data_IF_383913379329
#
_entry.id   IF_383913379329
#
_cell.length_a   1.000
_cell.length_b   1.000
_cell.length_c   1.000
_cell.angle_alpha   90.00
_cell.angle_beta   90.00
_cell.angle_gamma   90.00
#
_symmetry.space_group_name_H-M   'P 1'
#
loop_
_entity.id
_entity.type
_entity.pdbx_description
1 polymer ?
#
# COMPACT_ATOMS: atom_id res chain seq x y z
N UNK A 1 39.67 -2.66 -20.89
CA UNK A 1 38.68 -2.39 -21.41
C UNK A 1 38.01 -3.85 -22.01
N UNK A 2 37.12 -4.08 -21.96
CA UNK A 2 36.29 -4.66 -22.28
C UNK A 2 35.91 -6.53 -21.19
N UNK A 3 35.57 -5.95 -19.96
CA UNK A 3 34.77 -7.48 -19.61
C UNK A 3 33.02 -7.03 -19.09
N UNK A 4 32.45 -6.76 -20.20
CA UNK A 4 31.41 -6.23 -19.71
C UNK A 4 29.68 -6.81 -20.86
N UNK A 5 29.90 -7.93 -21.37
CA UNK A 5 28.98 -8.25 -21.91
C UNK A 5 29.02 -10.36 -21.81
N UNK A 6 28.96 -10.52 -21.01
CA UNK A 6 28.06 -11.82 -20.54
C UNK A 6 26.96 -11.68 -20.06
N UNK A 7 26.12 -11.46 -20.67
CA UNK A 7 24.27 -11.26 -20.26
C UNK A 7 24.10 -13.21 -20.88
N UNK A 8 23.49 -13.38 -20.15
CA UNK A 8 22.65 -14.63 -20.03
C UNK A 8 21.79 -14.71 -21.53
N UNK A 9 22.04 -15.28 -22.15
CA UNK A 9 20.85 -15.40 -23.32
C UNK A 9 19.89 -16.79 -22.88
N UNK A 10 19.66 -16.95 -21.80
CA UNK A 10 18.57 -18.09 -21.38
C UNK A 10 17.55 -17.37 -21.81
N UNK A 11 16.61 -16.40 -21.95
CA UNK A 11 15.66 -15.98 -22.04
C UNK A 11 14.90 -16.56 -23.46
N UNK A 12 15.88 -16.95 -24.43
CA UNK A 12 15.02 -17.41 -25.75
C UNK A 12 15.73 -18.89 -26.28
N UNK A 13 14.60 -20.05 -25.34
CA UNK A 13 14.85 -21.34 -25.86
C UNK A 13 14.31 -21.04 -27.38
N UNK A 14 14.84 -21.02 -28.53
CA UNK A 14 13.89 -21.05 -29.55
C UNK A 14 12.91 -22.53 -29.99
N UNK A 15 13.37 -24.17 -29.38
CA UNK A 15 12.49 -24.62 -29.27
C UNK A 15 11.03 -25.05 -28.51
N UNK A 16 10.71 -23.48 -27.93
CA UNK A 16 9.49 -23.74 -27.21
C UNK A 16 7.94 -23.91 -28.02
N UNK A 17 7.38 -24.95 -27.79
CA UNK A 17 6.22 -24.59 -28.35
C UNK A 17 5.31 -23.79 -28.28
N UNK A 18 4.37 -22.99 -29.05
CA UNK A 18 3.12 -22.37 -28.96
C UNK A 18 2.62 -22.64 -27.70
N UNK A 19 2.45 -24.21 -27.98
CA UNK A 19 1.71 -24.82 -26.53
C UNK A 19 2.30 -24.15 -24.90
N UNK A 20 3.91 -24.69 -25.17
CA UNK A 20 4.34 -24.43 -23.85
C UNK A 20 4.55 -22.78 -23.62
N UNK A 21 4.66 -21.99 -24.28
CA UNK A 21 4.65 -20.55 -24.33
C UNK A 21 3.08 -20.42 -23.73
N UNK A 22 2.17 -20.93 -24.54
CA UNK A 22 0.82 -20.19 -24.19
C UNK A 22 0.24 -20.70 -22.36
N UNK A 23 0.84 -22.00 -22.31
CA UNK A 23 1.09 -22.30 -21.12
C UNK A 23 1.56 -21.94 -20.42
N UNK A 24 2.81 -21.25 -20.24
CA UNK A 24 3.94 -20.59 -18.91
C UNK A 24 2.75 -18.18 -19.06
N UNK A 25 2.58 -18.57 -20.11
CA UNK A 25 1.81 -16.83 -20.19
C UNK A 25 0.58 -17.17 -20.11
N UNK A 26 -0.22 -18.03 -19.54
CA UNK A 26 -1.63 -18.59 -19.29
C UNK A 26 -1.73 -18.20 -17.48
N UNK A 27 -2.44 -17.05 -17.28
CA UNK A 27 -2.35 -16.36 -16.01
C UNK A 27 -3.07 -18.02 -15.04
N UNK A 28 -2.24 -17.80 -14.30
CA UNK A 28 -2.42 -19.35 -13.57
C UNK A 28 -3.64 -18.81 -12.31
N UNK A 29 -4.62 -19.69 -13.17
CA UNK A 29 -6.05 -18.70 -12.12
C UNK A 29 -6.05 -19.82 -11.03
N UNK A 30 -5.24 -18.91 -9.74
CA UNK A 30 -5.17 -19.83 -8.56
C UNK A 30 -7.17 -19.20 -8.23
N UNK A 31 -7.72 -20.13 -7.68
CA UNK A 31 -9.14 -20.20 -6.92
C UNK A 31 -8.87 -18.95 -6.38
N UNK A 32 -8.31 -18.78 -5.17
CA UNK A 32 -7.73 -17.97 -4.37
C UNK A 32 -8.26 -16.16 -4.16
N UNK A 33 -8.13 -16.08 -5.75
CA UNK A 33 -7.61 -14.55 -6.51
C UNK A 33 -8.75 -14.22 -6.70
N UNK A 34 -10.44 -14.92 -6.54
CA UNK A 34 -11.07 -13.59 -6.92
C UNK A 34 -10.98 -12.61 -6.11
N UNK A 35 -11.69 -11.43 -7.14
CA UNK A 35 -11.19 -10.01 -6.48
C UNK A 35 -11.60 -10.39 -4.97
N UNK A 36 -10.55 -9.52 -4.68
CA UNK A 36 -11.06 -9.91 -2.86
C UNK A 36 -12.56 -8.98 -2.57
N UNK A 37 -13.24 -8.87 -1.74
CA UNK A 37 -14.32 -8.48 -1.43
C UNK A 37 -14.56 -8.51 -0.01
N UNK A 38 -14.87 -7.37 1.00
CA UNK A 38 -15.23 -7.27 2.41
C UNK A 38 -16.62 -6.54 2.18
N UNK A 39 -17.10 -7.16 3.38
CA UNK A 39 -18.13 -6.12 3.79
C UNK A 39 -17.45 -5.35 5.47
N UNK A 40 -17.25 -4.54 5.48
CA UNK A 40 -16.38 -3.62 6.34
C UNK A 40 -17.26 -2.48 7.37
N UNK A 41 -17.23 -2.70 8.40
CA UNK A 41 -17.48 -1.49 9.54
C UNK A 41 -18.83 -1.67 9.75
N UNK A 42 -19.72 -0.19 10.15
CA UNK A 42 -20.84 -0.30 10.73
C UNK A 42 -21.11 0.92 10.41
N UNK A 43 -22.00 1.57 9.78
CA UNK A 43 -22.48 0.33 8.59
C UNK A 43 -22.16 0.05 7.84
N UNK A 44 -22.58 -1.29 7.04
CA UNK A 44 -21.28 -2.17 6.33
C UNK A 44 -20.84 -1.70 4.94
N UNK A 45 -19.94 -1.36 4.27
CA UNK A 45 -19.22 -0.64 2.98
C UNK A 45 -18.48 -2.00 2.11
N UNK A 46 -19.45 -1.98 0.93
CA UNK A 46 -18.31 -3.10 0.17
C UNK A 46 -16.95 -2.53 -0.03
N UNK A 47 -16.03 -3.14 0.12
CA UNK A 47 -14.81 -2.33 -0.50
C UNK A 47 -14.24 -3.70 -1.00
N UNK A 48 -13.63 -3.79 -2.38
CA UNK A 48 -12.69 -4.45 -3.13
C UNK A 48 -11.35 -4.71 -3.54
N UNK A 49 -10.64 -5.24 -3.61
CA UNK A 49 -9.15 -4.70 -4.42
C UNK A 49 -9.36 -4.42 -5.80
N UNK A 50 -8.63 -3.31 -6.47
CA UNK A 50 -8.38 -2.56 -7.55
C UNK A 50 -7.38 -4.24 -8.53
N UNK A 51 -7.03 -4.84 -7.95
CA UNK A 51 -6.59 -6.47 -9.00
C UNK A 51 -7.51 -7.07 -9.20
N UNK A 52 -7.56 -7.35 -10.38
CA UNK A 52 -8.17 -8.87 -10.89
C UNK A 52 -6.97 -9.92 -10.20
N UNK A 53 -6.28 -9.87 -9.93
CA UNK A 53 -4.93 -10.27 -9.51
C UNK A 53 -3.97 -10.10 -8.58
N UNK A 54 -4.68 -10.13 -7.23
CA UNK A 54 -3.94 -9.83 -6.33
C UNK A 54 -2.53 -10.96 -6.02
N UNK A 55 -1.32 -10.37 -6.29
CA UNK A 55 -0.07 -10.75 -5.66
C UNK A 55 -0.33 -11.24 -3.89
N UNK A 56 0.08 -12.26 -3.38
CA UNK A 56 0.15 -12.21 -1.87
C UNK A 56 0.59 -11.22 -1.13
N UNK A 57 1.53 -10.46 -1.11
CA UNK A 57 1.62 -9.46 -0.50
C UNK A 57 0.33 -8.31 -0.28
N UNK A 58 -0.43 -7.81 -1.69
CA UNK A 58 -1.54 -7.43 -1.97
C UNK A 58 -2.62 -7.54 -0.99
N UNK A 59 -2.66 -9.07 -1.22
CA UNK A 59 -4.05 -9.66 -0.52
C UNK A 59 -3.67 -9.58 1.16
N UNK A 60 -2.39 -9.84 1.63
CA UNK A 60 -2.14 -10.18 2.34
C UNK A 60 -2.46 -8.72 3.63
N UNK A 61 -2.19 -7.47 2.82
CA UNK A 61 -2.47 -5.96 3.39
C UNK A 61 -3.93 -5.79 3.37
N UNK A 62 -4.44 -6.00 2.59
CA UNK A 62 -5.90 -5.91 2.35
C UNK A 62 -6.72 -6.56 3.41
N UNK A 63 -6.10 -7.87 3.77
CA UNK A 63 -6.75 -8.50 4.75
C UNK A 63 -6.92 -8.09 6.21
N UNK A 64 -5.46 -7.50 6.75
CA UNK A 64 -4.77 -6.41 7.67
C UNK A 64 -5.71 -5.41 7.54
N UNK A 65 -5.61 -4.39 6.45
CA UNK A 65 -7.01 -3.36 6.79
C UNK A 65 -8.35 -3.70 6.77
N UNK A 66 -8.97 -4.57 6.20
CA UNK A 66 -10.48 -4.89 6.32
C UNK A 66 -10.41 -5.77 8.22
N UNK A 67 -9.45 -6.28 8.35
CA UNK A 67 -9.55 -6.98 9.88
C UNK A 67 -9.78 -5.40 10.73
N UNK A 68 -9.05 -4.34 10.39
CA UNK A 68 -8.62 -3.19 11.40
C UNK A 68 -9.95 -2.57 11.20
N UNK A 69 -10.45 -2.75 9.93
CA UNK A 69 -12.24 -1.67 10.02
C UNK A 69 -13.18 -2.41 10.37
N UNK A 70 -12.89 -3.82 10.43
CA UNK A 70 -14.18 -4.96 11.15
C UNK A 70 -14.23 -4.99 12.32
N UNK A 71 -13.22 -4.06 13.38
CA UNK A 71 -13.37 -4.57 14.80
C UNK A 71 -14.63 -3.30 14.99
N UNK A 72 -15.33 -4.15 16.06
CA UNK A 72 -16.76 -3.47 15.90
C UNK A 72 -15.96 -1.93 16.91
N UNK A 73 -17.18 -1.03 16.35
CA UNK A 73 -16.94 0.47 17.29
C UNK A 73 -16.68 0.16 18.55
N UNK A 74 -17.79 -0.43 19.76
CA UNK A 74 -17.32 -0.77 20.88
C UNK A 74 -16.10 -1.56 21.29
N UNK A 75 -15.05 -2.15 20.52
CA UNK A 75 -14.38 -2.82 20.89
C UNK A 75 -12.93 -2.17 20.04
N UNK A 76 -12.77 -0.93 19.09
CA UNK A 76 -11.83 -0.42 18.87
C UNK A 76 -11.10 0.09 19.73
N UNK A 77 -9.78 0.51 19.74
CA UNK A 77 -8.94 1.02 20.63
C UNK A 77 -8.10 1.44 19.59
N UNK A 78 -7.07 2.55 19.23
CA UNK A 78 -6.37 3.03 18.66
C UNK A 78 -4.76 2.20 19.17
N UNK A 79 -4.41 2.07 20.32
CA UNK A 79 -3.60 2.16 21.24
C UNK A 79 -3.16 -0.02 21.15
N UNK A 80 -4.61 -0.35 20.19
CA UNK A 80 -4.58 -2.01 20.23
C UNK A 80 -4.87 -2.48 18.92
N UNK A 81 -5.96 -1.98 18.65
CA UNK A 81 -6.44 -2.17 17.09
C UNK A 81 -5.61 -1.86 15.95
N UNK A 82 -5.15 -0.63 16.03
CA UNK A 82 -4.49 0.49 14.81
C UNK A 82 -3.06 0.01 15.26
N UNK A 83 -2.79 -0.70 16.43
CA UNK A 83 -1.41 -0.80 16.55
C UNK A 83 -0.87 -2.07 16.37
N UNK A 84 -2.20 -3.06 16.44
CA UNK A 84 -1.81 -4.69 16.05
C UNK A 84 -1.41 -4.49 14.36
N UNK A 85 -3.07 -3.61 13.53
CA UNK A 85 -2.89 -3.49 12.33
C UNK A 85 -1.30 -2.75 12.23
N UNK A 86 -0.98 -2.21 12.49
CA UNK A 86 0.49 -1.46 12.10
C UNK A 86 1.46 -2.56 11.92
N UNK A 87 1.82 -3.45 12.99
CA UNK A 87 3.10 -4.23 13.74
C UNK A 87 2.45 -5.67 12.30
N UNK A 88 1.60 -5.67 12.06
CA UNK A 88 1.75 -6.94 10.82
C UNK A 88 1.98 -6.26 9.89
N UNK A 89 1.27 -4.77 9.45
CA UNK A 89 1.98 -4.29 8.12
C UNK A 89 3.48 -4.46 8.08
N UNK A 90 4.03 -3.54 9.19
CA UNK A 90 5.34 -3.67 9.26
C UNK A 90 5.79 -4.98 9.51
N UNK A 91 5.61 -6.33 9.81
CA UNK A 91 6.06 -7.86 9.73
C UNK A 91 5.85 -7.79 8.13
N UNK A 92 4.70 -7.88 7.46
CA UNK A 92 4.48 -7.73 6.20
C UNK A 92 5.84 -7.33 4.97
N UNK A 93 5.90 -6.04 5.34
CA UNK A 93 7.17 -5.00 4.55
C UNK A 93 8.20 -6.01 5.16
N UNK A 94 8.71 -6.16 6.14
CA UNK A 94 10.22 -7.34 6.31
C UNK A 94 10.11 -8.49 5.90
N UNK A 95 9.06 -8.79 5.33
CA UNK A 95 9.25 -10.36 5.07
C UNK A 95 9.10 -10.53 3.39
N UNK A 96 8.89 -8.71 2.80
CA UNK A 96 9.32 -8.40 1.44
C UNK A 96 10.43 -8.43 1.19
N UNK A 97 10.84 -7.67 2.38
CA UNK A 97 12.58 -6.87 2.74
C UNK A 97 13.61 -8.19 3.36
N UNK A 98 13.80 -9.19 3.48
CA UNK A 98 14.54 -10.14 4.03
C UNK A 98 15.68 -9.72 4.71
N UNK A 99 16.53 -9.58 3.05
CA UNK A 99 17.85 -8.91 3.23
C UNK A 99 18.02 -7.62 3.49
N UNK A 100 18.78 -7.50 4.46
CA UNK A 100 18.91 -5.74 5.05
C UNK A 100 19.61 -5.13 3.98
N UNK A 101 20.25 -5.92 3.12
CA UNK A 101 21.05 -5.31 1.59
C UNK A 101 20.16 -4.34 0.91
N UNK A 102 19.19 -5.44 0.53
CA UNK A 102 17.85 -5.11 -0.40
C UNK A 102 17.62 -3.79 0.26
N UNK A 103 16.79 -3.31 1.46
CA UNK A 103 16.47 -2.12 2.14
C UNK A 103 17.43 -1.01 1.19
N UNK A 104 18.67 -1.03 0.94
CA UNK A 104 19.74 -0.17 0.18
C UNK A 104 19.66 0.03 -0.98
N UNK A 105 18.81 -0.89 -1.41
CA UNK A 105 17.95 -1.11 -3.37
C UNK A 105 16.75 -0.46 -3.27
N UNK A 106 16.95 0.71 -4.47
CA UNK A 106 15.29 1.35 -4.55
C UNK A 106 14.15 0.49 -5.18
N UNK A 107 14.50 -0.20 -5.85
CA UNK A 107 13.84 -0.50 -6.95
C UNK A 107 12.69 -1.62 -5.44
N UNK A 108 13.59 -2.57 -5.02
CA UNK A 108 12.93 -3.55 -3.65
C UNK A 108 12.00 -2.71 -2.56
N UNK A 109 13.24 -1.52 -2.00
CA UNK A 109 12.56 -0.97 -0.90
C UNK A 109 11.24 -0.43 -1.58
N UNK A 110 11.45 0.21 -2.75
CA UNK A 110 10.08 0.93 -3.08
C UNK A 110 8.99 0.49 -3.68
N UNK A 111 9.14 -0.88 -4.18
CA UNK A 111 8.15 -1.83 -4.42
C UNK A 111 7.33 -2.13 -3.86
N UNK A 112 7.89 -2.64 -2.26
CA UNK A 112 7.23 -2.89 -0.70
C UNK A 112 6.33 -1.66 -0.45
N UNK A 113 6.89 -0.73 -0.26
CA UNK A 113 6.30 0.26 0.47
C UNK A 113 5.13 1.09 -0.73
N UNK A 114 5.19 0.84 -1.94
CA UNK A 114 4.38 1.28 -3.45
C UNK A 114 2.87 0.04 -2.85
N UNK A 115 2.99 -0.93 -2.64
CA UNK A 115 2.18 -1.91 -2.31
C UNK A 115 1.75 -1.48 -0.95
N UNK A 116 1.86 -1.03 -0.01
CA UNK A 116 1.35 -0.50 1.19
C UNK A 116 0.44 0.75 0.84
N UNK A 117 1.48 2.05 0.22
CA UNK A 117 0.45 2.81 -0.19
C UNK A 117 -0.77 2.51 -1.40
N UNK A 118 -0.74 1.78 -2.13
CA UNK A 118 -1.60 1.37 -3.05
C UNK A 118 -2.79 0.83 -2.75
N UNK A 119 -2.91 0.04 -1.75
CA UNK A 119 -3.64 -0.69 -0.45
C UNK A 119 -4.45 0.25 0.03
N UNK A 120 -3.77 1.13 1.10
CA UNK A 120 -4.63 2.63 1.51
C UNK A 120 -5.35 3.41 0.81
N UNK A 121 -4.73 3.64 -0.87
CA UNK A 121 -5.49 4.70 -1.22
C UNK A 121 -6.61 3.81 -2.07
N UNK A 122 -7.14 2.40 -2.19
CA UNK A 122 -7.44 1.64 -2.65
C UNK A 122 -8.88 1.83 -1.48
N UNK A 123 -8.72 1.46 -0.44
CA UNK A 123 -9.63 2.00 0.96
C UNK A 123 -10.01 3.17 0.84
N UNK A 124 -8.85 4.51 0.90
CA UNK A 124 -9.39 5.72 0.95
C UNK A 124 -10.73 6.08 -0.54
N UNK A 125 -10.18 5.10 -1.34
CA UNK A 125 -10.98 5.74 -2.44
C UNK A 125 -13.15 5.04 -2.44
N UNK A 126 -12.92 4.35 -1.12
CA UNK A 126 -14.54 3.24 -1.23
C UNK A 126 -14.93 3.55 -0.19
N UNK A 127 -14.29 3.70 0.83
CA UNK A 127 -15.19 4.70 2.41
C UNK A 127 -15.77 5.81 1.97
N UNK A 128 -17.01 5.80 2.70
CA UNK A 128 -17.60 6.83 2.90
C UNK A 128 -17.05 8.47 3.75
N UNK A 129 -16.98 9.35 3.01
CA UNK A 129 -16.43 10.31 4.09
C UNK A 129 -16.68 10.54 5.70
N UNK A 130 -18.26 10.27 5.92
CA UNK A 130 -18.55 10.00 7.32
C UNK A 130 -18.64 8.84 8.31
N UNK A 131 -17.92 8.21 7.38
CA UNK A 131 -17.62 6.77 8.07
C UNK A 131 -16.40 6.46 9.08
N UNK A 132 -16.33 6.48 10.14
CA UNK A 132 -15.35 5.51 11.10
C UNK A 132 -14.36 5.44 10.44
N UNK A 133 -14.25 4.19 9.91
CA UNK A 133 -13.38 3.73 9.12
C UNK A 133 -12.15 4.79 8.63
N UNK A 134 -12.52 5.60 7.97
CA UNK A 134 -11.17 6.84 7.59
C UNK A 134 -10.47 6.72 8.69
N UNK A 135 -11.11 7.74 9.89
CA UNK A 135 -10.37 7.84 11.39
C UNK A 135 -9.65 6.17 11.73
N UNK A 136 -9.84 5.45 11.35
CA UNK A 136 -9.11 3.95 11.59
C UNK A 136 -8.22 3.32 11.26
N UNK A 137 -8.08 4.24 9.45
CA UNK A 137 -6.94 4.00 8.48
C UNK A 137 -5.66 5.63 9.00
N UNK A 138 -6.50 6.35 9.65
CA UNK A 138 -5.83 7.92 10.65
C UNK A 138 -4.82 7.24 11.37
N UNK A 139 -5.48 6.70 12.31
CA UNK A 139 -4.95 5.46 13.57
C UNK A 139 -3.82 4.81 13.11
N UNK A 140 -3.67 4.01 12.54
CA UNK A 140 -3.02 3.01 11.47
C UNK A 140 -1.73 3.47 11.31
N UNK A 141 -1.84 4.95 10.26
CA UNK A 141 -0.61 5.38 10.03
C UNK A 141 -0.24 6.22 11.32
N UNK A 142 -0.76 6.88 12.02
CA UNK A 142 -0.20 7.03 13.06
C UNK A 142 0.64 6.18 13.89
N UNK A 143 0.19 4.95 14.33
CA UNK A 143 0.58 3.95 14.87
C UNK A 143 2.08 3.53 14.09
N UNK A 144 1.78 3.45 12.62
CA UNK A 144 2.97 3.21 12.04
C UNK A 144 4.54 3.95 12.08
N UNK A 145 3.71 4.69 12.47
CA UNK A 145 4.83 6.14 12.57
C UNK A 145 5.75 5.49 13.86
N UNK A 146 5.28 5.56 14.63
CA UNK A 146 5.75 4.97 16.31
C UNK A 146 6.53 3.59 16.13
N UNK A 147 6.24 3.10 14.84
CA UNK A 147 7.29 1.88 15.04
C UNK A 147 8.97 2.30 14.62
N UNK A 148 10.07 2.09 15.54
CA UNK A 148 10.89 2.87 14.82
C UNK A 148 11.52 1.31 14.46
N UNK A 149 12.06 1.79 13.10
CA UNK A 149 12.45 0.84 11.68
C UNK A 149 13.53 1.50 11.19
N UNK A 150 14.41 0.88 10.47
CA UNK A 150 15.76 1.30 9.87
C UNK A 150 15.58 2.37 8.94
N UNK A 151 16.76 2.84 8.45
CA UNK A 151 16.91 4.23 7.25
C UNK A 151 16.99 3.05 5.84
N UNK A 152 15.84 3.95 5.50
CA UNK A 152 15.51 3.40 3.71
C UNK A 152 16.69 4.09 2.60
N UNK A 153 17.07 3.79 1.39
CA UNK A 153 17.74 4.19 0.63
C UNK A 153 16.63 4.63 -0.59
N UNK A 154 15.97 5.66 -0.66
CA UNK A 154 14.83 6.00 -1.69
C UNK A 154 15.50 7.48 -2.43
N UNK A 155 15.10 7.61 -3.65
CA UNK A 155 15.22 8.86 -4.43
C UNK A 155 16.63 9.37 -4.04
N UNK A 156 18.01 8.58 -3.91
CA UNK A 156 18.66 9.25 -3.78
C UNK A 156 19.10 9.98 -1.81
N UNK A 157 18.17 9.64 -1.26
CA UNK A 157 18.38 10.08 0.13
C UNK A 157 17.92 8.96 0.90
N UNK A 158 18.34 9.61 2.34
CA UNK A 158 18.19 8.33 3.69
C UNK A 158 16.80 8.99 3.80
N UNK A 159 15.85 8.08 4.61
CA UNK A 159 14.64 8.11 4.94
C UNK A 159 14.46 6.99 6.00
N UNK A 160 13.71 7.65 7.06
CA UNK A 160 13.34 6.65 8.16
C UNK A 160 12.17 5.86 7.88
N UNK A 161 12.06 4.78 8.23
CA UNK A 161 11.22 3.91 7.52
C UNK A 161 9.75 4.18 8.03
N UNK A 162 8.81 4.72 7.84
CA UNK A 162 7.49 4.81 8.60
C UNK A 162 7.14 6.47 8.83
N UNK A 163 8.93 6.43 9.85
CA UNK A 163 8.45 8.26 10.39
C UNK A 163 8.50 9.49 9.46
N UNK A 164 9.53 9.10 8.14
CA UNK A 164 9.76 10.12 7.16
C UNK A 164 8.59 9.87 5.96
N UNK A 165 7.74 9.35 6.12
CA UNK A 165 6.52 9.12 5.29
C UNK A 165 6.72 9.95 4.34
N UNK A 166 8.10 10.09 3.46
CA UNK A 166 8.39 10.59 2.22
C UNK A 166 7.32 9.89 1.15
N UNK A 167 6.54 9.36 0.82
CA UNK A 167 5.79 9.02 -0.10
C UNK A 167 4.39 8.84 -0.26
N UNK A 168 3.79 9.81 0.87
CA UNK A 168 2.64 10.04 0.59
C UNK A 168 2.60 10.98 0.34
N UNK A 169 3.81 12.50 -0.16
CA UNK A 169 3.49 13.52 -0.94
C UNK A 169 3.62 13.15 -2.33
N UNK A 170 4.72 12.63 -3.19
CA UNK A 170 4.87 12.40 -4.63
C UNK A 170 4.11 11.26 -5.00
N UNK A 171 3.58 9.84 -4.45
CA UNK A 171 2.37 9.20 -5.01
C UNK A 171 1.29 9.86 -4.12
N UNK A 172 0.79 10.56 -3.10
CA UNK A 172 -0.56 11.44 -3.24
C UNK A 172 -0.62 12.57 -4.05
N UNK A 173 0.78 13.23 -4.63
CA UNK A 173 0.12 14.28 -5.70
C UNK A 173 -0.03 13.62 -7.01
N UNK A 174 1.02 12.51 -7.76
CA UNK A 174 0.51 11.66 -8.61
C UNK A 174 -0.84 11.19 -9.02
N UNK A 175 -1.01 10.06 -7.57
CA UNK A 175 -2.50 9.64 -7.41
C UNK A 175 -3.51 10.59 -7.81
N UNK A 176 -3.10 11.77 -6.86
CA UNK A 176 -4.63 13.09 -7.43
C UNK A 176 -4.69 13.86 -8.85
N UNK A 177 -3.32 14.03 -9.10
CA UNK A 177 -3.28 14.42 -10.32
C UNK A 177 -3.55 13.47 -11.39
N UNK A 178 -3.17 12.53 -11.62
CA UNK A 178 -3.24 11.26 -12.43
C UNK A 178 -4.41 10.47 -12.79
N UNK A 179 -4.89 10.57 -11.49
CA UNK A 179 -6.66 10.15 -11.60
C UNK A 179 -7.61 11.35 -11.47
N UNK A 180 -7.38 12.44 -11.95
CA UNK A 180 -8.05 13.27 -12.27
C UNK A 180 -9.14 13.80 -11.32
N UNK A 181 -8.72 14.02 -9.66
CA UNK A 181 -9.68 14.14 -8.75
C UNK A 181 -9.94 15.50 -8.60
N UNK A 182 -10.53 16.21 -9.19
CA UNK A 182 -11.71 17.53 -9.69
C UNK A 182 -12.04 17.76 -8.57
N UNK A 183 -12.22 18.70 -7.97
CA UNK A 183 -12.84 19.97 -7.03
C UNK A 183 -14.06 18.98 -6.21
N UNK A 184 -15.19 18.65 -7.30
CA UNK A 184 -16.20 18.23 -7.07
C UNK A 184 -16.55 16.98 -7.11
N UNK A 185 -15.72 16.13 -7.24
CA UNK A 185 -15.64 14.73 -7.56
C UNK A 185 -15.45 14.09 -6.18
N UNK A 186 -16.53 12.85 -6.03
CA UNK A 186 -16.53 12.11 -4.43
C UNK A 186 -15.17 11.20 -4.18
N UNK A 187 -14.37 10.87 -4.87
CA UNK A 187 -13.21 10.59 -4.63
C UNK A 187 -12.37 11.90 -4.31
N UNK A 188 -12.43 12.75 -5.11
CA UNK A 188 -11.69 13.81 -4.06
C UNK A 188 -12.08 14.65 -2.83
N UNK A 189 -13.41 14.27 -2.55
CA UNK A 189 -14.00 14.95 -1.29
C UNK A 189 -13.18 14.11 -0.14
N UNK A 190 -13.31 12.38 -0.49
CA UNK A 190 -12.79 11.41 0.14
C UNK A 190 -11.24 11.57 0.73
N UNK A 191 -10.23 11.51 -0.60
CA UNK A 191 -8.88 11.83 0.11
C UNK A 191 -8.52 13.47 0.87
N UNK A 192 -9.13 14.14 0.49
CA UNK A 192 -9.08 15.29 1.34
C UNK A 192 -9.83 15.34 2.79
N UNK A 193 -10.80 14.50 2.94
CA UNK A 193 -11.04 14.38 3.69
C UNK A 193 -9.85 13.61 5.11
N UNK A 194 -9.52 12.41 4.36
CA UNK A 194 -8.63 11.62 4.83
C UNK A 194 -7.25 12.45 5.05
N UNK A 195 -6.66 13.24 4.83
CA UNK A 195 -6.06 14.43 4.33
C UNK A 195 -6.14 14.95 5.52
N UNK A 196 -7.40 15.92 6.21
CA UNK A 196 -7.47 16.53 7.03
C UNK A 196 -7.74 15.69 8.28
N UNK A 197 -8.17 14.91 8.38
CA UNK A 197 -7.86 13.51 9.93
C UNK A 197 -7.17 13.42 9.91
N UNK A 198 -5.83 13.12 8.61
CA UNK A 198 -4.27 12.84 9.49
C UNK A 198 -3.51 14.10 9.80
N UNK A 199 -3.93 15.32 8.94
CA UNK A 199 -3.33 16.41 9.64
C UNK A 199 -3.77 16.68 11.32
N UNK A 200 -4.83 16.43 11.88
CA UNK A 200 -5.89 16.88 12.92
C UNK A 200 -5.20 15.89 13.61
N UNK A 201 -4.71 14.70 13.69
CA UNK A 201 -4.60 13.46 14.23
C UNK A 201 -3.29 13.34 14.32
N UNK A 202 -2.15 13.86 13.91
CA UNK A 202 -1.04 13.66 14.20
C UNK A 202 -0.15 14.70 13.41
N UNK A 203 -0.19 15.55 13.56
CA UNK A 203 1.03 16.51 13.17
C UNK A 203 1.50 16.29 11.69
N UNK A 204 0.86 15.85 10.59
CA UNK A 204 1.41 15.59 9.56
C UNK A 204 1.07 16.95 8.70
N UNK A 205 1.53 18.06 8.58
CA UNK A 205 1.08 18.95 7.59
C UNK A 205 2.04 18.77 6.28
N UNK A 206 0.92 18.52 5.21
CA UNK A 206 1.08 18.25 3.97
C UNK A 206 1.07 19.78 3.68
N UNK A 207 0.72 20.63 4.17
CA UNK A 207 0.71 22.37 4.11
C UNK A 207 2.03 22.45 3.30
N UNK A 208 3.39 21.97 3.54
CA UNK A 208 4.69 22.66 2.99
C UNK A 208 5.15 22.42 1.38
N UNK A 209 4.48 22.07 1.24
CA UNK A 209 4.84 21.80 -0.76
C UNK A 209 3.99 21.77 -1.65
N UNK A 210 3.02 23.08 -1.59
CA UNK A 210 1.78 23.87 -2.10
C UNK A 210 1.96 25.11 -2.57
N UNK A 211 3.13 25.42 -2.42
CA UNK A 211 3.87 27.12 -2.79
C UNK A 211 4.21 26.64 -3.98
#
# INVERSE_FOLDING_TARGET
MDELLQLDESIFQEDESLYDRMERLRPKFDMTNAALTAMCGDPPIPIHSESDEAWPPEAELFNILVDLINVPNQNYNRATSASQAAAATNALYLSMTPDASLRHTEDYSYGALWTVWSQLFNFIKQVPVEHHAMQRLVDWIAELRMIEVQTLHIWGKDIELWKGLPLLYPEWVEWVEQYYVLPEDCKSRRFRTFRDLLETSGGYALWNYWK
#
